data_IF_356489202510
#
_entry.id   IF_356489202510
#
_cell.length_a   1.000
_cell.length_b   1.000
_cell.length_c   1.000
_cell.angle_alpha   90.00
_cell.angle_beta   90.00
_cell.angle_gamma   90.00
#
_symmetry.space_group_name_H-M   'P 1'
#
loop_
_entity.id
_entity.type
_entity.pdbx_description
1 polymer ?
#
# COMPACT_ATOMS: atom_id res chain seq x y z
N UNK A 1 -13.05 -4.48 -4.54
CA UNK A 1 -13.06 -3.25 -4.75
C UNK A 1 -11.75 -1.96 -4.03
N UNK A 2 -11.29 -2.34 -3.16
CA UNK A 2 -9.95 -1.83 -2.29
C UNK A 2 -8.65 -2.24 -3.20
N UNK A 3 -8.96 -3.41 -4.04
CA UNK A 3 -7.71 -4.06 -4.00
C UNK A 3 -6.94 -3.30 -5.72
N UNK A 4 -7.93 -3.46 -6.63
CA UNK A 4 -7.74 -2.09 -7.70
C UNK A 4 -7.56 -1.05 -7.85
N UNK A 5 -7.74 -0.24 -6.84
CA UNK A 5 -8.02 1.15 -6.46
C UNK A 5 -6.04 0.99 -5.82
N UNK A 6 -5.61 0.42 -4.76
CA UNK A 6 -4.83 0.49 -4.54
C UNK A 6 -3.39 0.24 -5.14
N UNK A 7 -3.69 -0.76 -6.21
CA UNK A 7 -3.18 -1.53 -6.75
C UNK A 7 -2.46 -0.14 -8.12
N UNK A 8 -3.85 0.58 -8.41
CA UNK A 8 -3.73 1.34 -9.46
C UNK A 8 -2.78 2.89 -8.97
N UNK A 9 -3.08 3.04 -7.61
CA UNK A 9 -3.07 4.56 -6.68
C UNK A 9 -1.06 4.27 -6.86
N UNK A 10 -0.32 3.05 -6.07
CA UNK A 10 0.91 2.33 -6.02
C UNK A 10 1.34 2.83 -7.49
N UNK A 11 0.88 1.70 -8.83
CA UNK A 11 1.74 2.14 -9.53
C UNK A 11 1.72 3.36 -10.67
N UNK A 12 0.58 4.11 -10.50
CA UNK A 12 0.25 5.45 -10.68
C UNK A 12 0.80 6.81 -10.39
N UNK A 13 0.84 6.27 -8.99
CA UNK A 13 1.47 7.55 -8.14
C UNK A 13 2.57 7.35 -7.02
N UNK A 14 3.68 6.33 -8.16
CA UNK A 14 4.65 5.81 -7.30
C UNK A 14 5.54 6.81 -6.80
N UNK A 15 5.88 7.77 -6.93
CA UNK A 15 6.57 8.61 -6.25
C UNK A 15 6.07 9.33 -5.53
N UNK A 16 4.93 9.83 -4.99
CA UNK A 16 4.17 10.07 -3.45
C UNK A 16 4.33 8.80 -2.89
N UNK A 17 3.87 7.55 -3.15
CA UNK A 17 4.35 6.42 -2.09
C UNK A 17 5.56 6.28 -1.68
N UNK A 18 6.91 6.49 -2.65
CA UNK A 18 8.20 6.35 -2.01
C UNK A 18 8.56 7.32 -1.09
N UNK A 19 7.68 8.84 -1.30
CA UNK A 19 8.19 9.88 -0.37
C UNK A 19 7.54 9.97 0.88
N UNK A 20 6.27 9.27 1.25
CA UNK A 20 5.38 8.85 1.86
C UNK A 20 6.14 7.40 2.56
N UNK A 21 6.93 7.07 2.05
CA UNK A 21 6.79 5.31 2.94
C UNK A 21 8.77 5.37 3.03
N UNK A 22 9.62 6.01 2.67
CA UNK A 22 10.79 6.26 2.02
C UNK A 22 11.44 7.29 3.19
N UNK A 23 10.38 8.39 3.20
CA UNK A 23 10.82 9.94 3.10
C UNK A 23 11.60 10.39 2.55
N UNK A 24 11.47 10.20 1.17
CA UNK A 24 12.47 10.84 0.10
C UNK A 24 11.40 10.31 -1.08
N UNK A 25 11.58 11.38 -2.33
CA UNK A 25 11.26 11.45 -3.44
C UNK A 25 12.24 9.95 -4.37
N UNK A 26 12.09 8.90 -4.83
CA UNK A 26 12.39 8.09 -5.41
C UNK A 26 11.28 7.60 -6.77
N UNK A 27 12.21 7.67 -7.85
CA UNK A 27 11.72 7.65 -9.42
C UNK A 27 11.65 5.44 -8.93
N UNK A 28 10.49 5.01 -9.44
CA UNK A 28 10.40 3.62 -9.16
C UNK A 28 9.99 3.37 -10.59
N UNK A 29 9.73 2.10 -11.09
CA UNK A 29 9.60 1.33 -12.11
C UNK A 29 8.75 -0.08 -11.39
N UNK A 30 7.86 -0.48 -12.24
CA UNK A 30 7.19 -1.92 -11.82
C UNK A 30 8.57 -2.84 -12.20
N UNK A 31 9.03 -3.60 -11.34
CA UNK A 31 9.23 -4.91 -11.37
C UNK A 31 8.10 -5.55 -11.36
N UNK A 32 7.69 -6.75 -12.52
CA UNK A 32 6.86 -7.72 -12.90
C UNK A 32 7.12 -9.14 -12.07
N UNK A 33 6.00 -10.01 -11.48
CA UNK A 33 6.17 -11.18 -11.00
C UNK A 33 6.94 -12.17 -11.99
N UNK A 34 6.73 -12.01 -13.48
CA UNK A 34 7.66 -12.86 -14.32
C UNK A 34 8.55 -12.78 -14.28
N UNK A 35 9.28 -11.64 -13.63
CA UNK A 35 11.14 -11.15 -13.49
C UNK A 35 11.61 -11.78 -12.70
N UNK A 36 10.51 -12.34 -11.25
CA UNK A 36 11.03 -12.83 -10.01
C UNK A 36 10.82 -14.35 -10.73
N UNK A 37 10.07 -14.98 -11.54
CA UNK A 37 9.85 -16.12 -12.17
C UNK A 37 8.59 -16.58 -11.28
N UNK A 38 7.52 -16.01 -11.23
CA UNK A 38 6.59 -16.14 -10.00
C UNK A 38 5.11 -17.09 -10.95
N UNK A 39 4.80 -18.06 -9.79
CA UNK A 39 2.90 -18.09 -10.18
C UNK A 39 2.99 -16.84 -8.90
N UNK A 40 1.98 -16.17 -9.35
CA UNK A 40 1.55 -15.49 -8.11
C UNK A 40 0.76 -15.99 -7.09
N UNK A 41 1.66 -16.32 -5.74
CA UNK A 41 1.03 -16.74 -4.39
C UNK A 41 -0.57 -16.87 -4.04
N UNK A 42 -1.45 -16.15 -4.63
CA UNK A 42 -2.26 -15.13 -4.33
C UNK A 42 -2.14 -13.90 -3.78
N UNK A 43 -1.84 -12.73 -4.78
CA UNK A 43 -1.92 -11.56 -4.76
C UNK A 43 -2.92 -10.42 -5.54
N UNK A 44 -3.75 -10.19 -4.74
CA UNK A 44 -4.62 -9.62 -5.65
C UNK A 44 -4.17 -7.81 -5.75
N UNK A 45 -3.36 -7.60 -4.52
CA UNK A 45 -2.55 -5.78 -4.14
C UNK A 45 -0.89 -6.03 -3.93
N UNK A 46 -0.54 -7.18 -4.55
CA UNK A 46 0.75 -6.94 -4.54
C UNK A 46 1.55 -6.06 -5.78
N UNK A 47 2.74 -5.06 -5.20
CA UNK A 47 2.90 -4.00 -5.72
C UNK A 47 4.56 -4.08 -5.69
N UNK A 48 5.38 -4.59 -6.58
CA UNK A 48 6.96 -4.66 -6.58
C UNK A 48 7.15 -3.34 -7.52
N UNK A 49 8.03 -2.42 -7.08
CA UNK A 49 8.56 -1.23 -7.77
C UNK A 49 10.15 -1.10 -7.03
N UNK A 50 10.85 -1.19 -8.12
CA UNK A 50 12.41 -0.65 -8.30
C UNK A 50 12.66 0.79 -8.65
N UNK A 51 14.15 0.51 -7.71
CA UNK A 51 15.58 1.74 -8.56
C UNK A 51 16.13 1.58 -8.86
N UNK A 52 17.10 2.05 -9.18
CA UNK A 52 18.62 1.35 -9.54
C UNK A 52 19.45 0.54 -8.26
N UNK A 53 18.91 1.09 -7.00
CA UNK A 53 19.34 0.68 -5.51
C UNK A 53 18.30 -0.05 -4.25
N UNK A 54 17.16 -0.35 -4.89
CA UNK A 54 16.18 -0.44 -4.04
C UNK A 54 15.11 -1.14 -4.68
N UNK A 55 14.39 -2.08 -4.29
CA UNK A 55 12.95 -2.85 -4.47
C UNK A 55 12.11 -2.33 -3.68
N UNK A 56 10.51 -1.79 -3.61
CA UNK A 56 9.48 -1.24 -2.68
C UNK A 56 8.76 -2.17 -2.73
N UNK A 57 8.31 -3.20 -1.63
CA UNK A 57 7.39 -4.22 -1.15
C UNK A 57 6.44 -3.89 -0.65
N UNK A 58 5.01 -3.61 -1.55
CA UNK A 58 3.77 -2.78 -0.99
C UNK A 58 2.78 -4.43 -1.10
N UNK A 59 2.45 -4.56 0.06
CA UNK A 59 1.07 -5.10 0.59
C UNK A 59 -0.48 -4.53 1.27
N UNK A 60 -1.43 -4.63 0.20
CA UNK A 60 -2.50 -3.91 0.80
C UNK A 60 -3.20 -4.67 1.25
N UNK A 61 -4.15 -4.95 2.26
CA UNK A 61 -5.17 -5.86 3.26
C UNK A 61 -6.10 -4.97 3.63
N UNK A 62 -7.25 -5.47 3.49
CA UNK A 62 -9.08 -5.01 4.07
C UNK A 62 -8.97 -5.80 4.96
N UNK A 63 -8.48 -7.26 5.59
CA UNK A 63 -8.56 -8.31 6.46
C UNK A 63 -7.41 -8.67 6.86
N UNK A 64 -6.99 -9.09 7.81
CA UNK A 64 -5.19 -9.42 8.31
C UNK A 64 -5.41 -11.23 7.68
N UNK A 65 -4.35 -11.55 7.59
CA UNK A 65 -4.02 -13.09 6.92
C UNK A 65 -3.04 -13.10 7.40
N UNK A 66 -2.83 -14.59 8.70
CA UNK A 66 -2.01 -14.71 9.30
C UNK A 66 -1.08 -15.51 8.70
N UNK A 67 -1.03 -16.11 7.60
CA UNK A 67 0.37 -16.30 6.10
C UNK A 67 1.02 -15.11 5.92
N UNK A 68 0.35 -13.90 6.13
CA UNK A 68 1.41 -12.32 5.47
C UNK A 68 2.88 -12.65 5.69
N UNK A 69 3.22 -12.65 7.80
CA UNK A 69 4.60 -12.88 7.64
C UNK A 69 5.70 -13.92 6.77
N UNK A 70 5.05 -15.23 6.62
CA UNK A 70 5.52 -16.09 5.87
C UNK A 70 5.53 -15.35 4.34
N UNK A 71 4.94 -15.14 3.57
CA UNK A 71 4.36 -13.86 2.56
C UNK A 71 5.67 -12.84 2.31
N UNK A 72 5.84 -12.56 3.16
CA UNK A 72 6.33 -10.96 2.89
C UNK A 72 8.04 -11.27 3.04
N UNK A 73 8.49 -12.71 3.93
CA UNK A 73 10.33 -13.20 3.69
C UNK A 73 10.20 -13.83 2.64
N UNK A 74 9.09 -14.73 1.54
CA UNK A 74 9.10 -15.36 0.61
C UNK A 74 9.48 -14.04 -0.35
N UNK A 75 8.71 -13.24 -0.83
CA UNK A 75 9.16 -12.15 -1.39
C UNK A 75 10.55 -11.23 -1.67
N UNK A 76 10.73 -11.38 -0.16
CA UNK A 76 12.31 -11.03 0.22
C UNK A 76 13.83 -12.21 -0.58
N UNK A 77 13.45 -13.45 -0.25
CA UNK A 77 14.36 -14.21 -0.82
C UNK A 77 14.29 -14.32 -2.45
N UNK A 78 12.93 -14.22 -3.00
CA UNK A 78 13.06 -14.33 -3.99
C UNK A 78 13.56 -13.14 -4.64
N UNK A 79 13.30 -11.73 -4.07
CA UNK A 79 14.20 -10.53 -5.07
C UNK A 79 15.51 -10.37 -4.91
N UNK A 80 15.94 -11.46 -2.96
CA UNK A 80 17.31 -11.27 -3.42
C UNK A 80 17.70 -12.06 -4.11
N UNK A 81 17.79 -13.41 -4.42
CA UNK A 81 18.06 -14.07 -5.51
C UNK A 81 18.37 -13.18 -6.95
N UNK A 82 17.54 -12.72 -7.78
CA UNK A 82 17.95 -12.08 -8.70
C UNK A 82 18.50 -10.48 -8.25
N UNK A 83 18.40 -9.88 -7.42
CA UNK A 83 18.92 -8.17 -7.00
C UNK A 83 19.49 -8.66 -5.80
N UNK A 84 20.36 -9.11 -5.60
CA UNK A 84 21.19 -9.51 -4.56
C UNK A 84 21.60 -7.97 -3.27
N UNK A 85 22.02 -7.14 -4.72
CA UNK A 85 22.46 -5.80 -4.22
C UNK A 85 21.53 -4.73 -3.22
N UNK A 86 20.37 -5.04 -4.10
CA UNK A 86 19.32 -4.36 -4.24
C UNK A 86 18.77 -3.83 -2.33
N UNK A 87 18.54 -2.76 -1.85
CA UNK A 87 17.74 -3.22 -0.78
C UNK A 87 16.49 -3.15 -0.76
N UNK A 88 16.11 -3.63 -0.02
CA UNK A 88 14.31 -4.01 0.01
C UNK A 88 13.75 -3.62 1.26
N UNK A 89 12.95 -2.80 0.87
CA UNK A 89 11.56 -2.04 1.94
C UNK A 89 10.08 -2.75 1.57
N UNK A 90 9.75 -3.02 2.49
CA UNK A 90 8.67 -4.40 2.79
C UNK A 90 7.47 -3.48 3.55
N UNK A 91 6.36 -3.11 3.28
CA UNK A 91 5.30 -2.53 3.97
C UNK A 91 4.17 -3.24 3.28
N UNK A 92 3.38 -3.53 4.80
CA UNK A 92 1.63 -4.29 4.99
C UNK A 92 0.85 -3.21 5.11
N UNK A 93 0.17 -3.19 4.58
CA UNK A 93 -1.47 -1.58 4.43
C UNK A 93 -2.29 -2.19 4.86
N UNK A 94 -2.69 -1.72 6.32
CA UNK A 94 -3.85 -2.08 6.31
C UNK A 94 -5.09 -1.12 6.25
N UNK A 95 -6.12 -0.93 5.33
CA UNK A 95 -7.32 -0.25 5.11
C UNK A 95 -8.35 0.04 6.07
N UNK A 96 -8.48 -1.18 6.94
CA UNK A 96 -9.79 -1.60 7.59
C UNK A 96 -9.32 -1.82 9.17
N UNK A 97 -9.89 -0.87 10.12
CA UNK A 97 -10.05 -1.28 11.04
C UNK A 97 -10.74 -2.58 12.33
N UNK A 98 -9.64 -2.98 12.52
CA UNK A 98 -10.05 -4.79 13.21
C UNK A 98 -9.68 -4.41 14.45
N UNK A 99 -10.35 -5.71 15.53
CA UNK A 99 -9.47 -5.86 16.68
C UNK A 99 -8.63 -7.16 16.79
N UNK A 100 -8.05 -7.67 15.28
CA UNK A 100 -7.21 -8.87 15.04
C UNK A 100 -5.79 -8.25 15.80
N UNK A 101 -5.38 -8.97 16.52
CA UNK A 101 -3.45 -8.88 16.89
C UNK A 101 -2.96 -8.66 15.97
N UNK A 102 -3.39 -9.41 14.57
CA UNK A 102 -2.54 -10.21 13.31
C UNK A 102 -1.98 -8.77 13.24
N UNK A 103 -3.04 -7.45 12.47
CA UNK A 103 -1.98 -5.99 12.29
C UNK A 103 -1.23 -5.45 13.35
N UNK A 104 -1.18 -5.60 13.94
CA UNK A 104 0.41 -5.35 14.61
C UNK A 104 1.35 -6.36 14.44
N UNK A 105 1.52 -7.23 13.61
CA UNK A 105 2.76 -8.58 13.86
C UNK A 105 3.91 -7.50 12.78
N UNK A 106 5.03 -7.28 13.16
CA UNK A 106 5.94 -6.95 12.24
C UNK A 106 6.85 -7.58 11.96
N UNK A 107 6.69 -8.57 12.22
CA UNK A 107 8.38 -9.90 12.39
C UNK A 107 7.42 -10.61 11.77
N UNK A 108 7.91 -12.00 11.05
CA UNK A 108 7.81 -13.20 11.11
C UNK A 108 9.08 -14.01 11.39
N UNK A 109 9.23 -15.21 12.17
CA UNK A 109 9.86 -16.29 12.92
C UNK A 109 9.53 -17.85 12.64
N UNK A 110 10.68 -18.33 12.23
CA UNK A 110 10.79 -19.88 12.04
C UNK A 110 11.86 -20.20 12.24
N UNK A 111 12.11 -20.60 13.48
CA UNK A 111 13.62 -21.24 14.06
C UNK A 111 13.99 -20.14 14.46
N UNK A 112 15.06 -20.15 14.13
CA UNK A 112 16.45 -19.03 13.79
C UNK A 112 16.14 -17.85 13.20
N UNK A 113 15.34 -17.71 12.39
CA UNK A 113 14.80 -16.95 11.07
C UNK A 113 14.29 -16.20 11.40
N UNK A 114 14.81 -15.07 11.17
CA UNK A 114 14.01 -13.32 11.94
C UNK A 114 13.54 -12.94 10.44
N UNK A 115 12.30 -12.68 10.04
CA UNK A 115 11.97 -11.30 8.95
C UNK A 115 11.39 -10.35 9.55
N UNK A 116 11.63 -9.15 9.80
CA UNK A 116 11.23 -7.80 10.20
C UNK A 116 10.54 -7.27 8.59
N UNK A 117 9.31 -6.28 8.87
CA UNK A 117 8.79 -5.50 8.10
C UNK A 117 8.16 -4.48 8.71
N UNK A 118 8.06 -3.01 7.82
CA UNK A 118 6.85 -2.22 8.16
C UNK A 118 5.06 -2.56 8.27
N UNK A 119 4.66 -2.49 9.60
CA UNK A 119 3.26 -2.58 9.24
C UNK A 119 2.72 -0.86 9.20
N UNK A 120 1.67 -0.35 8.22
CA UNK A 120 0.87 0.72 8.56
C UNK A 120 -1.02 0.26 8.30
N UNK A 121 -1.00 1.02 10.08
CA UNK A 121 -2.35 0.72 9.87
C UNK A 121 -3.23 2.08 9.93
N UNK A 122 -4.07 2.08 8.38
CA UNK A 122 -4.35 3.38 8.26
C UNK A 122 -5.00 4.66 8.99
N UNK A 123 -5.92 3.71 9.92
CA UNK A 123 -6.81 4.41 11.00
C UNK A 123 -6.32 4.64 12.09
N UNK A 124 -4.68 4.91 12.33
CA UNK A 124 -3.69 5.12 13.40
C UNK A 124 -3.17 6.28 12.65
N UNK A 125 -3.09 6.58 11.57
CA UNK A 125 -2.10 7.87 10.62
C UNK A 125 -2.50 9.07 10.85
N UNK A 126 -1.65 9.73 10.93
CA UNK A 126 -2.32 11.65 10.62
C UNK A 126 -2.44 11.72 9.42
N UNK A 127 -3.86 11.83 8.99
CA UNK A 127 -4.14 12.19 7.74
C UNK A 127 -3.77 13.66 6.73
N UNK A 128 -3.14 14.53 7.41
CA UNK A 128 -2.34 15.51 7.31
C UNK A 128 -1.07 15.09 5.92
N UNK A 129 -0.70 13.68 6.11
CA UNK A 129 0.04 13.23 5.19
C UNK A 129 -0.58 12.78 4.07
N UNK A 130 -1.59 12.83 3.84
CA UNK A 130 -1.94 11.59 2.91
C UNK A 130 -2.63 13.12 2.22
N UNK A 131 -3.63 14.03 2.81
CA UNK A 131 -3.93 15.42 2.31
C UNK A 131 -2.83 16.22 1.55
N UNK A 132 -1.31 16.16 1.50
CA UNK A 132 -0.31 16.76 0.94
C UNK A 132 -0.52 16.56 -0.60
N UNK A 133 -0.44 14.86 -0.72
CA UNK A 133 -0.02 14.56 -1.77
C UNK A 133 -1.55 13.61 -3.40
N UNK A 134 -1.39 14.03 -3.87
CA UNK A 134 -2.49 13.78 -5.01
C UNK A 134 -2.73 12.08 -5.29
N UNK A 135 -1.59 11.06 -5.17
CA UNK A 135 -1.62 9.95 -4.77
C UNK A 135 -2.31 9.12 -4.01
N UNK A 136 -1.91 10.08 -2.84
CA UNK A 136 -2.68 8.95 -1.17
C UNK A 136 -3.69 10.15 -0.83
N UNK A 137 -4.62 10.86 -1.65
CA UNK A 137 -5.69 11.34 -1.25
C UNK A 137 -6.88 10.33 -1.22
N UNK A 138 -6.82 9.31 -1.59
CA UNK A 138 -7.84 8.39 -1.31
C UNK A 138 -7.61 7.63 -0.54
N UNK A 139 -6.88 7.26 -0.06
CA UNK A 139 -6.56 6.67 1.50
C UNK A 139 -6.47 7.85 2.90
N UNK A 140 -6.43 9.16 2.48
CA UNK A 140 -7.13 10.14 3.48
C UNK A 140 -8.48 9.85 4.17
N UNK A 141 -9.60 8.74 3.57
CA UNK A 141 -10.23 9.00 4.67
C UNK A 141 -10.31 7.67 5.25
N UNK A 142 -9.51 6.83 5.19
CA UNK A 142 -9.23 5.46 5.89
C UNK A 142 -8.48 5.71 6.94
N UNK A 143 -8.06 7.23 7.19
CA UNK A 143 -7.00 7.89 8.35
C UNK A 143 -7.60 8.05 9.65
N UNK A 144 -6.72 8.71 10.37
CA UNK A 144 -7.21 9.24 11.88
C UNK A 144 -7.75 10.64 11.46
N UNK A 145 -9.15 10.67 11.51
CA UNK A 145 -9.51 11.94 11.70
C UNK A 145 -10.80 12.45 12.76
N UNK A 146 -10.74 13.38 13.16
CA UNK A 146 -11.53 14.20 14.11
C UNK A 146 -13.20 14.34 13.68
N UNK A 147 -13.03 14.45 12.28
CA UNK A 147 -13.89 14.66 11.55
C UNK A 147 -13.97 14.95 10.45
N UNK A 148 -14.76 13.44 10.42
CA UNK A 148 -14.78 12.83 9.14
C UNK A 148 -15.52 12.98 7.71
N UNK A 149 -16.87 13.98 8.11
CA UNK A 149 -17.80 14.38 7.28
C UNK A 149 -17.19 15.52 6.36
N UNK A 150 -16.52 16.08 6.76
CA UNK A 150 -16.07 17.70 6.53
C UNK A 150 -15.15 17.40 5.45
N UNK A 151 -14.37 16.14 5.64
CA UNK A 151 -12.91 15.48 4.40
C UNK A 151 -13.67 15.13 3.52
N UNK A 152 -14.82 14.70 3.63
CA UNK A 152 -15.04 13.66 2.38
C UNK A 152 -15.66 15.25 0.98
N UNK A 153 -15.83 15.84 1.54
CA UNK A 153 -16.26 17.08 0.36
C UNK A 153 -15.12 17.59 0.21
N UNK A 154 -14.00 17.82 0.13
CA UNK A 154 -12.58 18.45 0.21
C UNK A 154 -11.82 17.30 -0.76
N UNK A 155 -12.12 16.11 -0.52
CA UNK A 155 -11.21 14.79 -1.05
C UNK A 155 -12.14 14.74 -2.71
N UNK A 156 -13.78 14.70 -2.76
CA UNK A 156 -14.34 14.79 -3.85
C UNK A 156 -13.65 16.03 -4.30
N UNK A 157 -13.92 17.29 -3.77
CA UNK A 157 -13.51 18.18 -4.71
C UNK A 157 -11.84 18.27 -5.55
N UNK A 158 -10.68 17.76 -4.30
CA UNK A 158 -9.84 17.45 -4.93
C UNK A 158 -9.56 16.25 -5.73
N UNK A 159 -9.96 15.70 -5.79
CA UNK A 159 -10.36 14.29 -6.80
C UNK A 159 -10.61 14.62 -8.23
N UNK A 160 -12.15 15.56 -7.98
CA UNK A 160 -11.95 16.49 -9.05
C UNK A 160 -11.33 17.06 -10.52
N UNK A 161 -10.52 17.23 -9.65
CA UNK A 161 -8.87 17.75 -10.02
C UNK A 161 -8.07 17.25 -10.98
N UNK A 162 -8.50 15.88 -11.00
CA UNK A 162 -7.48 14.97 -11.24
C UNK A 162 -7.80 14.74 -13.10
N UNK A 163 -6.81 15.04 -14.01
CA UNK A 163 -6.93 15.16 -15.45
C UNK A 163 -7.88 14.07 -15.94
N UNK A 164 -7.48 12.80 -15.14
CA UNK A 164 -7.54 11.63 -15.78
C UNK A 164 -8.37 10.99 -15.47
N UNK A 165 -10.15 11.08 -16.32
CA UNK A 165 -11.29 10.84 -15.78
C UNK A 165 -11.62 9.23 -15.45
N UNK A 166 -10.66 8.45 -16.00
CA UNK A 166 -10.85 7.09 -15.71
C UNK A 166 -10.12 6.59 -14.43
N UNK A 167 -9.01 7.58 -13.81
CA UNK A 167 -8.51 7.20 -12.51
C UNK A 167 -9.67 8.29 -11.43
N UNK A 168 -10.11 9.46 -11.95
CA UNK A 168 -11.09 10.01 -11.38
C UNK A 168 -12.79 9.45 -11.17
N UNK A 169 -13.48 8.64 -11.63
CA UNK A 169 -14.10 7.86 -11.75
C UNK A 169 -13.56 6.37 -11.02
N UNK A 170 -13.00 6.24 -10.56
CA UNK A 170 -12.43 5.00 -10.15
C UNK A 170 -12.12 5.39 -8.41
N UNK A 171 -11.81 6.42 -7.99
CA UNK A 171 -11.33 7.23 -6.73
C UNK A 171 -13.19 7.47 -6.25
N UNK A 172 -13.54 8.73 -6.71
CA UNK A 172 -15.08 8.71 -6.60
C UNK A 172 -15.84 7.69 -6.10
N UNK A 173 -16.07 6.25 -6.50
CA UNK A 173 -16.09 4.86 -6.16
C UNK A 173 -16.39 4.42 -5.05
N UNK A 174 -15.14 4.46 -4.66
CA UNK A 174 -14.43 3.94 -3.32
C UNK A 174 -14.95 4.66 -2.62
N UNK A 175 -15.18 5.55 -2.75
CA UNK A 175 -15.45 6.50 -1.42
C UNK A 175 -16.59 7.12 -1.09
N UNK A 176 -17.80 6.63 -1.85
CA UNK A 176 -19.02 6.55 -1.67
C UNK A 176 -19.43 5.16 -0.61
N UNK A 177 -20.18 5.84 0.62
CA UNK A 177 -20.43 5.14 1.79
C UNK A 177 -21.62 4.16 0.98
N UNK A 178 -21.19 2.36 0.98
CA UNK A 178 -22.11 1.89 0.75
C UNK A 178 -23.14 2.10 1.95
N UNK A 179 -24.08 2.62 1.57
CA UNK A 179 -25.46 2.41 2.29
C UNK A 179 -25.79 0.69 2.57
N UNK A 180 -25.68 0.22 3.70
CA UNK A 180 -25.90 -0.80 4.27
C UNK A 180 -27.18 -0.99 4.77
N UNK A 181 -27.94 -1.42 4.14
CA UNK A 181 -29.29 -1.90 4.55
C UNK A 181 -29.50 -3.21 5.58
#
# INVERSE_FOLDING_TARGET
MFDTLCKFLAESFSEDYATWLLGRPVTLTKLSPTELSLEPIRADSLILEQSEDLVLHLEFQTEPDEKMGFRILDYRLRVYRRFPAKTMHQVVIYLKKTKSPLVYQDSFQVGETIHRYRVIRLWEQPSEVFLKKGGLLPLAILTKSEEQIIRLGEIAQRLDTIENPGVRANLVGSISPSVST
#
